data_IF_746914757928
#
_entry.id   IF_746914757928
#
_cell.length_a   1.000
_cell.length_b   1.000
_cell.length_c   1.000
_cell.angle_alpha   90.00
_cell.angle_beta   90.00
_cell.angle_gamma   90.00
#
_symmetry.space_group_name_H-M   'P 1'
#
loop_
_entity.id
_entity.type
_entity.pdbx_description
1 polymer ?
#
# COMPACT_ATOMS: atom_id res chain seq x y z
N UNK A 1 2.72 -16.26 -2.24
CA UNK A 1 3.14 -15.07 -3.32
C UNK A 1 2.52 -13.86 -2.48
N UNK A 2 2.38 -13.15 -1.51
CA UNK A 2 1.72 -11.96 -0.88
C UNK A 2 1.65 -10.65 -2.38
N UNK A 3 0.41 -10.80 -2.91
CA UNK A 3 -0.33 -9.99 -4.36
C UNK A 3 -0.99 -8.68 -3.43
N UNK A 4 -0.69 -7.69 -3.74
CA UNK A 4 -1.49 -6.64 -3.32
C UNK A 4 -1.55 -5.63 -4.77
N UNK A 5 -2.46 -5.13 -4.94
CA UNK A 5 -3.19 -4.40 -6.72
C UNK A 5 -4.33 -3.13 -6.02
N UNK A 6 -3.72 -1.92 -6.36
CA UNK A 6 -5.40 -1.06 -6.74
C UNK A 6 -6.23 -1.62 -8.03
N UNK A 7 -7.42 -1.51 -7.54
CA UNK A 7 -8.30 -2.03 -8.63
C UNK A 7 -8.96 -0.71 -9.23
N UNK A 8 -9.10 0.21 -8.72
CA UNK A 8 -10.02 1.89 -9.05
C UNK A 8 -9.79 2.53 -8.25
N UNK A 9 -9.45 3.90 -8.61
CA UNK A 9 -9.15 5.26 -8.25
C UNK A 9 -10.65 6.00 -8.60
N UNK A 10 -11.41 6.34 -7.91
CA UNK A 10 -12.56 7.31 -7.95
C UNK A 10 -12.21 9.00 -7.86
N UNK A 11 -12.36 9.87 -8.70
CA UNK A 11 -11.33 10.85 -8.57
C UNK A 11 -12.45 12.09 -7.95
N UNK A 12 -13.92 11.65 -8.20
CA UNK A 12 -14.87 12.33 -7.24
C UNK A 12 -15.07 12.24 -6.09
N UNK A 13 -14.62 11.61 -5.43
CA UNK A 13 -15.34 11.08 -4.43
C UNK A 13 -13.54 10.62 -3.62
N UNK A 14 -12.23 10.94 -4.63
CA UNK A 14 -11.00 11.24 -3.70
C UNK A 14 -10.70 9.52 -3.36
N UNK A 15 -11.00 8.55 -3.68
CA UNK A 15 -11.16 7.29 -2.85
C UNK A 15 -10.64 6.52 -3.47
N UNK A 16 -9.44 5.26 -3.41
CA UNK A 16 -8.74 4.33 -3.56
C UNK A 16 -9.44 2.44 -3.13
N UNK A 17 -9.82 2.15 -4.28
CA UNK A 17 -10.21 0.54 -4.08
C UNK A 17 -9.05 -0.28 -4.26
N UNK A 18 -8.38 -1.03 -3.70
CA UNK A 18 -7.31 -2.04 -3.40
C UNK A 18 -7.64 -3.89 -2.76
N UNK A 19 -6.76 -4.05 -3.01
CA UNK A 19 -6.70 -5.55 -2.32
C UNK A 19 -5.23 -5.90 -2.21
N UNK A 20 -5.09 -6.55 -0.83
CA UNK A 20 -4.27 -7.55 -0.77
C UNK A 20 -4.02 -8.88 0.22
N UNK A 21 -3.41 -9.66 -0.03
CA UNK A 21 -3.38 -11.17 0.81
C UNK A 21 -2.66 -10.90 1.91
N UNK A 22 -3.17 -11.19 3.01
CA UNK A 22 -2.54 -11.18 4.42
C UNK A 22 -1.58 -12.30 3.79
N UNK A 23 -0.44 -12.72 4.43
CA UNK A 23 0.81 -13.39 4.71
C UNK A 23 0.44 -14.53 5.93
N UNK A 24 -0.29 -14.22 6.52
CA UNK A 24 -0.55 -15.30 7.71
C UNK A 24 -1.89 -16.26 7.19
N UNK A 25 -3.22 -15.73 6.88
CA UNK A 25 -4.27 -16.28 6.23
C UNK A 25 -4.31 -16.69 4.75
N UNK A 26 -3.57 -16.13 4.11
CA UNK A 26 -3.10 -16.02 2.16
C UNK A 26 -4.80 -15.76 1.99
N UNK A 27 -5.99 -15.30 2.67
CA UNK A 27 -7.11 -14.56 2.04
C UNK A 27 -6.54 -13.06 1.57
N UNK A 28 -7.31 -12.64 0.96
CA UNK A 28 -7.47 -11.36 0.33
C UNK A 28 -8.98 -10.56 0.96
N UNK A 29 -8.04 -9.25 1.44
CA UNK A 29 -9.42 -8.35 1.94
C UNK A 29 -9.28 -7.24 1.15
N UNK A 30 -10.25 -6.79 0.34
CA UNK A 30 -10.69 -6.13 -0.34
C UNK A 30 -11.12 -4.65 0.34
N UNK A 31 -10.26 -3.25 -0.02
CA UNK A 31 -10.35 -2.04 0.83
C UNK A 31 -10.75 -1.38 0.35
N UNK A 32 -11.76 -0.20 0.64
CA UNK A 32 -11.74 0.85 -0.31
C UNK A 32 -11.50 2.53 0.94
N UNK A 33 -10.17 2.79 0.80
CA UNK A 33 -10.25 3.94 1.29
C UNK A 33 -10.27 5.58 0.55
N UNK A 34 -9.65 6.62 1.36
CA UNK A 34 -9.55 8.22 0.86
C UNK A 34 -7.84 7.66 0.54
N UNK A 35 -7.91 8.41 -0.96
CA UNK A 35 -6.19 8.68 -1.53
C UNK A 35 -4.83 8.59 -0.23
N UNK A 36 -5.27 9.68 0.44
CA UNK A 36 -4.87 10.35 1.30
C UNK A 36 -3.95 8.85 2.40
N UNK A 37 -5.20 8.38 3.29
CA UNK A 37 -4.89 7.23 3.58
C UNK A 37 -4.87 5.89 3.26
N UNK A 38 -4.84 5.94 2.35
CA UNK A 38 -4.17 4.70 1.35
C UNK A 38 -2.61 5.01 1.16
N UNK A 39 -2.41 6.26 0.52
CA UNK A 39 -0.95 6.66 0.57
C UNK A 39 -0.05 6.86 2.38
N UNK A 40 -0.92 6.87 3.07
CA UNK A 40 -0.27 6.65 4.32
C UNK A 40 0.10 4.77 4.87
N UNK A 41 -0.73 4.02 4.45
CA UNK A 41 -0.44 2.76 4.34
C UNK A 41 0.27 2.65 3.49
N UNK A 42 1.13 2.87 2.65
CA UNK A 42 2.06 2.27 1.83
C UNK A 42 3.48 3.00 2.36
N UNK A 43 3.52 4.64 2.94
CA UNK A 43 4.55 4.91 3.80
C UNK A 43 4.42 4.19 5.05
N UNK A 44 5.36 2.63 4.76
CA UNK A 44 5.26 1.92 5.99
C UNK A 44 6.84 2.50 6.68
N UNK A 45 7.78 2.56 5.86
CA UNK A 45 9.11 3.29 6.91
C UNK A 45 9.32 4.21 6.29
N UNK A 46 9.49 5.98 6.45
CA UNK A 46 10.29 6.47 6.32
C UNK A 46 11.99 5.98 6.81
N UNK A 47 12.87 6.09 6.19
CA UNK A 47 14.04 5.38 6.77
C UNK A 47 14.47 6.85 7.54
N UNK A 48 15.13 6.94 8.17
CA UNK A 48 16.10 7.64 9.51
C UNK A 48 16.94 8.92 8.76
N UNK A 49 16.74 9.91 8.78
CA UNK A 49 18.16 10.61 8.09
C UNK A 49 19.15 10.21 7.47
N UNK A 50 20.04 9.44 8.67
CA UNK A 50 21.26 8.80 8.47
C UNK A 50 21.15 7.45 8.31
N UNK A 51 20.15 6.54 7.55
CA UNK A 51 19.83 5.38 7.27
C UNK A 51 20.81 5.15 5.63
N UNK A 52 21.66 4.23 6.01
CA UNK A 52 22.29 3.74 4.64
C UNK A 52 22.18 3.05 3.55
N UNK A 53 21.70 3.02 2.99
CA UNK A 53 21.13 2.10 1.79
C UNK A 53 22.11 1.81 1.28
N UNK A 54 21.89 0.63 0.73
CA UNK A 54 22.97 0.03 -0.60
C UNK A 54 22.60 -0.18 -1.40
N UNK A 55 22.99 0.51 -2.29
CA UNK A 55 22.33 0.71 -3.80
C UNK A 55 23.34 -0.46 -4.54
N UNK A 56 22.60 -1.44 -4.99
CA UNK A 56 23.22 -2.50 -6.08
C UNK A 56 23.06 -2.05 -7.62
N UNK A 57 23.86 -1.58 -8.11
CA UNK A 57 24.13 -1.80 -9.37
C UNK A 57 24.16 -2.33 -10.26
#
# INVERSE_FOLDING_TARGET
MAENRITEYNKESNTVSWFYNDHKDEKRYDVTDNAINFINHLIIHIPDYHFLTTRYY
#
